data_IF_212709081234
#
_entry.id   IF_212709081234
#
_cell.length_a   1.000
_cell.length_b   1.000
_cell.length_c   1.000
_cell.angle_alpha   90.00
_cell.angle_beta   90.00
_cell.angle_gamma   90.00
#
_symmetry.space_group_name_H-M   'P 1'
#
loop_
_entity.id
_entity.type
_entity.pdbx_description
1 polymer ?
#
# COMPACT_ATOMS: atom_id res chain seq x y z
N UNK A 1 21.99 -1.55 13.45
CA UNK A 1 21.76 -0.96 14.19
C UNK A 1 20.06 -0.33 14.23
N UNK A 2 19.21 -0.79 15.07
CA UNK A 2 17.74 -0.39 14.78
C UNK A 2 17.95 0.78 14.34
N UNK A 3 17.39 1.55 12.84
CA UNK A 3 17.40 3.11 13.07
C UNK A 3 16.40 3.81 13.58
N UNK A 4 16.90 4.70 14.68
CA UNK A 4 15.65 5.09 15.92
C UNK A 4 14.50 5.37 15.42
N UNK A 5 14.08 5.65 13.52
CA UNK A 5 13.01 6.50 13.25
C UNK A 5 12.21 4.86 13.07
N UNK A 6 12.68 3.72 12.80
CA UNK A 6 12.33 2.61 12.46
C UNK A 6 10.94 2.12 14.30
N UNK A 7 11.70 2.56 15.05
CA UNK A 7 11.15 2.44 16.60
C UNK A 7 10.10 3.34 16.91
N UNK A 8 10.09 5.11 15.98
CA UNK A 8 9.08 6.27 15.79
C UNK A 8 8.02 5.49 15.07
N UNK A 9 8.17 4.58 14.30
CA UNK A 9 6.35 4.04 13.75
C UNK A 9 5.50 3.03 14.16
N UNK A 10 6.99 2.23 14.83
CA UNK A 10 6.48 1.07 15.53
C UNK A 10 4.94 0.82 16.26
N UNK A 11 4.41 2.27 16.90
CA UNK A 11 3.38 2.04 17.52
C UNK A 11 2.34 2.53 16.34
N UNK A 12 2.25 3.53 15.42
CA UNK A 12 1.64 3.31 14.75
C UNK A 12 0.70 2.42 13.59
N UNK A 13 2.23 2.05 13.22
CA UNK A 13 2.29 0.49 12.67
C UNK A 13 1.35 -0.36 12.87
N UNK A 14 1.38 -0.94 14.45
CA UNK A 14 1.04 -2.13 15.14
C UNK A 14 -0.75 -1.17 14.92
N UNK A 15 -1.54 -0.21 15.08
CA UNK A 15 -2.30 0.31 15.15
C UNK A 15 -2.61 0.24 13.58
N UNK A 16 -2.18 0.52 12.53
CA UNK A 16 -2.29 0.11 11.85
C UNK A 16 -2.82 -1.19 11.12
N UNK A 17 -1.85 -2.25 11.52
CA UNK A 17 -2.07 -3.14 11.57
C UNK A 17 -3.46 -3.90 12.02
N UNK A 18 -4.39 -3.32 13.16
CA UNK A 18 -5.17 -3.87 13.71
C UNK A 18 -6.47 -3.60 13.21
N UNK A 19 -5.97 -2.28 12.31
CA UNK A 19 -7.67 -1.71 11.27
C UNK A 19 -7.62 -2.56 10.37
N UNK A 20 -6.20 -2.80 9.55
CA UNK A 20 -6.04 -3.65 8.52
C UNK A 20 -7.00 -4.95 9.08
N UNK A 21 -6.53 -5.76 9.84
CA UNK A 21 -7.03 -6.75 10.51
C UNK A 21 -8.60 -6.56 10.85
N UNK A 22 -9.69 -5.48 11.11
CA UNK A 22 -10.57 -5.46 11.15
C UNK A 22 -11.12 -5.37 10.13
N UNK A 23 -10.62 -4.91 8.60
CA UNK A 23 -11.05 -4.83 6.97
C UNK A 23 -11.64 -5.47 6.66
N UNK A 24 -10.65 -6.65 7.34
CA UNK A 24 -10.75 -8.01 6.72
C UNK A 24 -10.62 -8.31 5.09
N UNK A 25 -9.54 -7.31 3.83
CA UNK A 25 -9.22 -7.74 2.58
C UNK A 25 -8.37 -8.33 2.26
N UNK A 26 -7.39 -8.36 3.51
CA UNK A 26 -6.13 -9.23 3.03
C UNK A 26 -6.10 -10.69 3.79
N UNK A 27 -5.11 -11.10 2.38
CA UNK A 27 -5.33 -13.14 3.55
C UNK A 27 -4.60 -13.26 4.43
N UNK A 28 -3.40 -12.07 4.71
CA UNK A 28 -2.55 -12.81 6.01
C UNK A 28 -2.00 -11.17 5.99
N UNK A 29 -1.68 -10.86 7.37
CA UNK A 29 -1.31 -9.76 7.78
C UNK A 29 -0.10 -9.76 9.26
N UNK A 30 0.89 -9.54 8.54
CA UNK A 30 2.42 -9.67 9.65
C UNK A 30 2.88 -8.59 9.74
N UNK A 31 3.29 -8.50 11.08
CA UNK A 31 3.88 -7.31 11.70
C UNK A 31 5.49 -7.93 11.92
N UNK A 32 6.61 -6.97 11.32
CA UNK A 32 7.63 -7.35 11.74
C UNK A 32 8.52 -5.98 11.62
N UNK A 33 10.00 -6.78 12.25
CA UNK A 33 11.08 -5.16 12.47
C UNK A 33 10.63 -4.17 11.15
N UNK A 34 10.62 -4.76 10.07
CA UNK A 34 10.48 -3.79 8.54
C UNK A 34 9.69 -3.00 8.54
N UNK A 35 8.41 -3.29 9.28
CA UNK A 35 7.11 -2.80 9.37
C UNK A 35 5.99 -4.03 9.09
N UNK A 36 4.69 -3.33 8.27
CA UNK A 36 3.56 -4.18 8.28
C UNK A 36 3.81 -4.65 6.89
N UNK A 37 3.30 -5.73 6.82
CA UNK A 37 2.93 -6.54 5.63
C UNK A 37 1.91 -7.39 5.11
N UNK A 38 0.86 -6.90 4.01
CA UNK A 38 -0.27 -7.35 4.11
C UNK A 38 -0.21 -8.22 3.00
N UNK A 39 -0.62 -9.30 3.01
CA UNK A 39 -0.65 -10.20 1.60
C UNK A 39 -1.92 -9.55 0.69
N UNK A 40 -1.86 -9.49 -0.66
CA UNK A 40 -3.39 -9.26 -1.42
C UNK A 40 -4.22 -10.84 -1.45
N UNK A 41 -4.92 -10.58 -1.32
CA UNK A 41 -6.16 -11.76 -1.37
C UNK A 41 -6.43 -11.70 -2.63
N UNK A 42 -6.76 -13.36 -3.01
CA UNK A 42 -7.12 -13.70 -4.78
C UNK A 42 -6.80 -12.94 -5.71
N UNK A 43 -5.00 -12.60 -4.77
CA UNK A 43 -3.88 -12.56 -6.22
C UNK A 43 -3.75 -13.46 -7.25
N UNK A 44 -3.77 -13.20 -8.84
CA UNK A 44 -3.40 -14.08 -9.66
C UNK A 44 -1.83 -14.47 -9.01
N UNK A 45 -0.89 -13.36 -8.86
CA UNK A 45 0.13 -13.95 -8.71
C UNK A 45 0.59 -13.09 -7.38
N UNK A 46 2.12 -13.73 -6.72
CA UNK A 46 2.38 -13.15 -4.97
C UNK A 46 2.30 -11.79 -5.25
N UNK A 47 1.78 -10.81 -4.47
CA UNK A 47 1.75 -9.21 -4.18
C UNK A 47 1.00 -9.14 -2.57
N UNK A 48 1.94 -7.42 -2.10
CA UNK A 48 1.45 -7.33 -1.00
C UNK A 48 1.91 -6.28 -1.13
N UNK A 49 0.94 -5.78 0.18
CA UNK A 49 0.74 -4.06 0.41
C UNK A 49 1.09 -3.86 1.84
N UNK A 50 2.57 -3.15 2.08
CA UNK A 50 3.22 -3.14 2.91
C UNK A 50 3.03 -1.44 3.39
N UNK A 51 3.84 -1.31 4.80
CA UNK A 51 3.88 -0.24 5.76
C UNK A 51 5.06 -0.50 5.66
N UNK A 52 6.24 0.78 5.32
CA UNK A 52 7.97 0.68 5.63
C UNK A 52 8.04 1.64 5.52
N UNK A 53 8.96 1.73 7.59
CA UNK A 53 9.58 3.24 7.33
C UNK A 53 10.98 3.16 6.85
N UNK A 54 11.01 4.62 5.92
CA UNK A 54 12.43 4.88 5.05
C UNK A 54 12.90 6.23 5.27
N UNK A 55 14.06 6.52 5.50
CA UNK A 55 14.65 7.43 5.29
C UNK A 55 13.39 9.02 6.03
N UNK A 56 13.02 8.33 7.10
CA UNK A 56 12.28 9.34 8.36
C UNK A 56 10.52 9.40 7.86
N UNK A 57 10.15 8.50 6.48
CA UNK A 57 8.84 9.07 6.65
C UNK A 57 8.35 7.76 6.38
N UNK A 58 7.11 7.02 6.28
CA UNK A 58 6.59 5.97 6.44
C UNK A 58 5.68 5.57 4.96
N UNK A 59 5.96 4.71 4.07
CA UNK A 59 5.54 4.35 2.77
C UNK A 59 4.74 3.51 2.63
N UNK A 60 3.86 4.03 1.69
CA UNK A 60 2.51 2.61 1.78
C UNK A 60 3.38 2.05 0.22
N UNK A 61 3.22 0.57 0.32
CA UNK A 61 3.93 0.10 -0.77
C UNK A 61 3.07 -1.35 -1.67
N UNK A 62 2.55 -1.22 -2.70
CA UNK A 62 2.61 -2.30 -3.50
C UNK A 62 3.20 -3.19 -4.42
N UNK A 63 3.82 -4.05 -3.76
CA UNK A 63 5.04 -4.90 -4.38
C UNK A 63 4.88 -6.65 -4.94
N UNK A 64 5.43 -6.94 -5.60
CA UNK A 64 5.08 -8.15 -6.25
C UNK A 64 6.62 -8.81 -7.19
N UNK A 65 7.16 -9.70 -7.40
CA UNK A 65 8.32 -10.51 -8.13
C UNK A 65 7.40 -10.64 -9.04
N UNK A 66 6.43 -10.68 -9.37
CA UNK A 66 5.83 -10.77 -10.84
C UNK A 66 5.74 -9.83 -11.93
N UNK A 67 6.30 -10.11 -12.95
CA UNK A 67 6.96 -9.40 -14.35
C UNK A 67 5.49 -8.37 -14.72
N UNK A 68 4.75 -10.06 -14.87
CA UNK A 68 3.64 -9.93 -15.47
C UNK A 68 2.41 -9.34 -14.72
N UNK A 69 1.85 -9.44 -13.76
CA UNK A 69 1.34 -8.69 -12.95
C UNK A 69 1.77 -7.40 -12.79
N UNK A 70 2.59 -6.86 -12.74
CA UNK A 70 3.11 -5.27 -12.96
C UNK A 70 2.76 -4.90 -13.95
N UNK A 71 3.08 -5.30 -14.88
CA UNK A 71 2.80 -4.89 -16.47
C UNK A 71 1.37 -5.10 -16.78
N UNK A 72 1.04 -6.16 -16.29
CA UNK A 72 -1.05 -6.05 -16.59
C UNK A 72 -1.22 -4.54 -15.88
N UNK A 73 -1.23 -4.60 -14.57
CA UNK A 73 -1.25 -2.98 -13.57
C UNK A 73 -1.19 -1.83 -15.03
N UNK A 74 0.38 -1.50 -15.63
CA UNK A 74 0.26 -0.51 -16.31
C UNK A 74 -0.20 -0.77 -17.38
N UNK A 75 -0.89 -1.67 -18.61
CA UNK A 75 -1.32 -1.85 -19.49
C UNK A 75 -2.84 -1.27 -18.85
N UNK A 76 -3.66 -1.69 -18.23
CA UNK A 76 -4.76 -1.29 -17.32
C UNK A 76 -4.79 0.22 -17.26
N UNK A 77 -4.20 0.89 -16.59
CA UNK A 77 -3.91 2.47 -16.63
C UNK A 77 -3.22 2.82 -18.10
N UNK A 78 -3.07 2.41 -18.68
CA UNK A 78 -2.89 3.21 -19.97
C UNK A 78 -4.17 3.30 -21.00
N UNK A 79 -4.99 1.95 -20.89
CA UNK A 79 -5.94 1.39 -21.69
C UNK A 79 -6.97 2.29 -21.02
N UNK A 80 -7.63 2.74 -19.79
CA UNK A 80 -8.56 3.81 -19.74
C UNK A 80 -7.86 4.97 -19.55
N UNK A 81 -6.80 5.03 -19.75
CA UNK A 81 -6.61 6.44 -19.13
C UNK A 81 -6.26 7.11 -17.58
N UNK A 82 -6.24 6.30 -17.14
CA UNK A 82 -6.50 6.42 -15.32
C UNK A 82 -5.52 6.78 -14.66
N UNK A 83 -5.00 7.68 -14.21
CA UNK A 83 -4.01 8.26 -13.37
C UNK A 83 -3.80 7.26 -11.58
N UNK A 84 -2.84 6.70 -10.92
CA UNK A 84 -3.43 6.24 -9.61
C UNK A 84 -3.64 7.29 -8.92
N UNK A 85 -2.92 8.41 -8.52
CA UNK A 85 -2.98 9.36 -7.59
C UNK A 85 -4.47 9.57 -7.57
N UNK A 86 -5.19 9.60 -8.57
CA UNK A 86 -6.75 9.78 -8.35
C UNK A 86 -7.45 8.99 -8.39
N UNK A 87 -7.54 7.52 -9.04
CA UNK A 87 -7.82 6.32 -8.11
C UNK A 87 -7.79 6.27 -6.96
N UNK A 88 -6.69 6.64 -6.00
CA UNK A 88 -6.17 6.33 -4.69
C UNK A 88 -6.86 7.52 -4.02
N UNK A 89 -7.08 8.75 -5.02
CA UNK A 89 -7.67 9.84 -3.79
C UNK A 89 -9.38 9.47 -3.94
N UNK A 90 -10.23 9.00 -4.81
CA UNK A 90 -10.92 7.99 -5.00
C UNK A 90 -11.85 7.36 -3.68
N UNK A 91 -10.81 6.21 -3.92
CA UNK A 91 -11.04 5.64 -2.49
C UNK A 91 -10.72 5.74 -1.59
N UNK A 92 -10.10 6.72 -0.99
CA UNK A 92 -9.97 7.76 0.11
C UNK A 92 -10.88 8.01 0.24
N UNK A 93 -11.59 8.74 -0.45
CA UNK A 93 -13.21 9.93 -0.25
C UNK A 93 -13.91 8.96 0.23
N UNK A 94 -14.62 7.14 -0.48
CA UNK A 94 -15.25 6.91 -0.20
C UNK A 94 -14.91 5.88 1.16
N UNK A 95 -14.14 5.84 1.63
CA UNK A 95 -13.43 5.46 3.09
C UNK A 95 -13.82 6.32 3.73
N UNK A 96 -14.55 7.52 3.72
CA UNK A 96 -14.68 9.01 4.13
C UNK A 96 -13.47 9.82 4.93
N UNK A 97 -12.66 9.57 3.91
CA UNK A 97 -11.28 10.49 4.30
C UNK A 97 -10.83 11.57 3.15
N UNK A 98 -10.54 12.75 3.07
CA UNK A 98 -10.38 13.59 2.08
C UNK A 98 -8.98 12.92 0.99
N UNK A 99 -8.94 13.69 0.04
CA UNK A 99 -7.95 13.08 -0.75
C UNK A 99 -6.71 13.74 -0.05
N UNK A 100 -6.00 13.23 -0.86
CA UNK A 100 -4.39 13.20 -0.54
C UNK A 100 -3.32 13.37 -1.70
N UNK A 101 -3.80 13.07 -2.45
CA UNK A 101 -2.96 13.63 -4.07
C UNK A 101 -1.19 13.37 -3.91
N UNK A 102 -1.74 11.85 -3.34
CA UNK A 102 0.19 11.36 -3.04
C UNK A 102 0.51 10.99 -4.16
N UNK A 103 1.62 11.35 -4.96
CA UNK A 103 1.93 10.85 -6.31
C UNK A 103 2.91 8.84 -5.96
N UNK A 104 2.29 8.74 -6.88
CA UNK A 104 2.71 7.03 -6.97
C UNK A 104 4.29 6.90 -7.90
N UNK A 105 5.50 6.88 -7.12
CA UNK A 105 6.88 5.82 -7.51
C UNK A 105 5.88 4.62 -8.35
N UNK A 106 6.96 4.11 -9.31
CA UNK A 106 6.81 2.65 -10.13
C UNK A 106 8.49 2.46 -10.24
N UNK A 107 8.72 1.39 -10.19
CA UNK A 107 10.55 1.12 -10.37
C UNK A 107 10.17 -0.84 -9.68
N UNK A 108 11.38 -0.85 -10.44
CA UNK A 108 11.64 -2.33 -9.99
C UNK A 108 13.24 -2.07 -8.73
N UNK A 109 13.06 -2.64 -7.17
CA UNK A 109 13.68 -2.24 -6.02
C UNK A 109 15.22 -3.19 -7.04
N UNK A 110 16.02 -3.14 -5.79
CA UNK A 110 17.23 -3.84 -5.89
C UNK A 110 17.24 -5.25 -5.57
N UNK A 111 15.90 -5.58 -4.72
CA UNK A 111 15.41 -7.46 -4.23
C UNK A 111 14.52 -7.45 -5.51
N UNK A 112 14.97 -7.52 -6.71
CA UNK A 112 14.10 -7.57 -7.65
C UNK A 112 12.67 -7.46 -8.32
N UNK A 113 11.87 -6.73 -7.17
CA UNK A 113 10.25 -6.43 -6.61
C UNK A 113 10.27 -5.83 -7.34
N UNK A 114 8.78 -5.53 -8.31
CA UNK A 114 8.14 -4.09 -9.22
C UNK A 114 7.35 -3.45 -7.63
N UNK A 115 7.61 -2.58 -7.62
CA UNK A 115 7.50 -1.76 -6.21
C UNK A 115 6.72 -0.11 -7.00
N UNK A 116 4.86 0.02 -6.38
CA UNK A 116 4.34 0.97 -6.85
C UNK A 116 4.43 1.31 -5.18
N UNK A 117 4.67 2.67 -5.11
CA UNK A 117 4.71 3.36 -3.19
C UNK A 117 4.51 4.88 -3.59
N UNK A 118 3.77 5.29 -2.52
CA UNK A 118 3.56 6.49 -2.02
C UNK A 118 4.20 6.99 -0.68
N UNK A 119 4.76 8.08 -0.50
CA UNK A 119 5.44 8.71 0.56
C UNK A 119 3.87 9.57 1.43
N UNK A 120 4.11 8.99 2.34
CA UNK A 120 3.12 9.46 3.90
C UNK A 120 3.09 10.63 4.23
N UNK A 121 2.75 11.52 4.12
CA UNK A 121 2.87 13.35 4.33
C UNK A 121 3.19 13.72 6.07
N UNK A 122 4.01 12.56 6.22
CA UNK A 122 4.00 13.20 8.02
C UNK A 122 5.73 12.45 8.30
N UNK A 123 6.35 12.74 9.17
CA UNK A 123 6.86 12.56 10.22
C UNK A 123 7.45 12.83 11.47
N UNK A 124 7.76 11.86 11.78
CA UNK A 124 7.45 10.99 13.11
C UNK A 124 6.40 10.25 13.78
N UNK A 125 6.23 9.82 15.48
CA UNK A 125 5.58 8.86 16.03
C UNK A 125 4.07 8.79 15.59
N UNK A 126 3.49 9.60 14.78
CA UNK A 126 2.42 9.65 14.62
C UNK A 126 1.34 10.03 15.70
N UNK A 127 0.05 10.74 14.80
CA UNK A 127 -0.98 11.05 15.70
C UNK A 127 -2.12 10.10 15.52
N UNK A 128 -3.18 10.40 15.93
CA UNK A 128 -4.40 9.54 15.42
C UNK A 128 -4.44 10.05 14.18
N UNK A 129 -4.74 11.18 13.36
CA UNK A 129 -4.81 11.68 11.75
C UNK A 129 -3.80 10.26 11.24
N UNK A 130 -2.52 10.66 11.62
CA UNK A 130 -1.21 10.06 10.76
C UNK A 130 -1.51 8.43 10.94
N UNK A 131 -1.93 7.67 11.78
CA UNK A 131 -2.86 6.70 11.89
C UNK A 131 -3.74 6.43 11.19
N UNK A 132 -4.82 7.45 11.26
CA UNK A 132 -6.30 7.53 10.06
C UNK A 132 -5.44 7.32 8.62
N UNK A 133 -4.77 8.62 8.19
CA UNK A 133 -4.36 8.48 6.72
C UNK A 133 -3.73 6.91 6.44
N UNK A 134 -2.21 6.72 7.08
CA UNK A 134 -1.64 5.35 7.12
C UNK A 134 -2.75 4.13 6.92
N UNK A 135 -3.96 3.98 7.57
CA UNK A 135 -4.88 2.99 7.39
C UNK A 135 -5.23 3.08 6.34
N UNK A 136 -5.95 4.29 5.99
CA UNK A 136 -7.04 4.44 4.92
C UNK A 136 -5.81 4.48 3.69
N UNK A 137 -4.64 4.91 3.26
CA UNK A 137 -4.22 4.66 2.02
C UNK A 137 -3.60 3.20 1.88
N UNK A 138 -3.44 2.70 3.31
CA UNK A 138 -3.23 1.24 3.05
C UNK A 138 -4.31 0.20 2.24
N UNK A 139 -5.77 1.02 2.82
CA UNK A 139 -6.76 0.00 2.25
C UNK A 139 -7.76 0.80 1.03
N UNK A 140 -7.08 1.70 0.69
CA UNK A 140 -7.10 2.53 -0.46
C UNK A 140 -6.41 2.14 -1.75
N UNK A 141 -4.75 1.57 -1.22
CA UNK A 141 -4.12 0.87 -2.29
C UNK A 141 -4.76 -0.39 -2.60
N UNK A 142 -4.86 -0.99 -1.61
CA UNK A 142 -6.01 -2.87 -1.55
C UNK A 142 -6.84 -2.60 -2.89
N UNK A 143 -8.20 -1.74 -2.23
CA UNK A 143 -9.34 -1.11 -2.95
C UNK A 143 -8.75 -0.97 -4.16
N UNK A 144 -7.93 0.14 -4.57
CA UNK A 144 -7.62 0.10 -6.19
C UNK A 144 -6.83 -0.65 -6.73
N UNK A 145 -6.01 -1.38 -5.83
CA UNK A 145 -4.92 -2.17 -7.28
C UNK A 145 -5.38 -3.40 -7.21
N UNK A 146 -6.35 -3.83 -6.29
CA UNK A 146 -7.54 -5.11 -6.29
C UNK A 146 -8.18 -5.15 -7.85
N UNK A 147 -8.22 -4.08 -8.18
CA UNK A 147 -9.31 -3.73 -9.59
C UNK A 147 -8.34 -3.68 -11.09
N UNK A 148 -7.20 -3.62 -10.59
CA UNK A 148 -6.41 -3.49 -11.78
C UNK A 148 -5.67 -4.61 -12.55
N UNK A 149 -5.23 -4.40 -13.74
CA UNK A 149 -4.97 -6.07 -14.45
C UNK A 149 -5.07 -6.75 -13.72
N UNK A 150 -4.30 -7.81 -13.18
CA UNK A 150 -4.62 -9.57 -13.23
C UNK A 150 -4.37 -9.59 -11.43
N UNK A 151 -5.01 -8.56 -10.56
CA UNK A 151 -4.84 -8.14 -9.09
C UNK A 151 -5.65 -9.48 -8.75
N UNK A 152 -7.03 -9.16 -9.22
CA UNK A 152 -7.96 -10.25 -8.37
C UNK A 152 -8.51 -11.63 -9.59
N UNK A 153 -8.29 -12.78 -9.08
CA UNK A 153 -9.05 -13.63 -10.87
C UNK A 153 -9.88 -13.11 -10.81
N UNK A 154 -10.55 -12.82 -11.97
CA UNK A 154 -12.28 -12.17 -12.68
C UNK A 154 -12.70 -13.43 -12.61
N UNK A 155 -13.95 -13.55 -11.81
CA UNK A 155 -14.57 -15.55 -12.21
C UNK A 155 -15.57 -15.01 -13.97
N UNK A 156 -14.75 -16.15 -14.51
CA UNK A 156 -15.36 -15.98 -15.80
C UNK A 156 -16.75 -16.74 -15.85
#
# INVERSE_FOLDING_TARGET
>A
MPDVQSAIFDVLVRTVADRARAAGVFAQIELGNAGLSCSAKNAAAPAWYRLRPESGRLWVELVTPDRWLSQSIEQDLVHTGDKLPDLLDEELVELGLPPAALPVEHFRSEDKLYTFRSPLPFTGPGNEDAVALAAGMLLAYEACFRRLGDMEEKED
#
